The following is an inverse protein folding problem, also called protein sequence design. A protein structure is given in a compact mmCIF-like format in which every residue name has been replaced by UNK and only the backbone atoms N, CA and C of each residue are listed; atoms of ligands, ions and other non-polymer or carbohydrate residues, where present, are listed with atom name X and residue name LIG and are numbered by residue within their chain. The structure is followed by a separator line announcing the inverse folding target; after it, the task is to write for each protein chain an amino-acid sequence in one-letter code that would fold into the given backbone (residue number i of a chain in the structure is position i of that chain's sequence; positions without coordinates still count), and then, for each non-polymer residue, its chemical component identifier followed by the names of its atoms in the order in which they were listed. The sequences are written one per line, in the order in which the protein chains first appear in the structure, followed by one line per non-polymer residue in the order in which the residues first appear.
data_IF_173954719888
#
_entry.id   IF_173954719888
#
_cell.length_a   1.000
_cell.length_b   1.000
_cell.length_c   1.000
_cell.angle_alpha   90.00
_cell.angle_beta   90.00
_cell.angle_gamma   90.00
#
_symmetry.space_group_name_H-M   'P 1'
#
loop_
_entity.id
_entity.type
_entity.pdbx_description
1 polymer ?
#
# COMPACT_ATOMS: atom_id res chain seq x y z
N UNK A 1 -53.87 -19.55 55.51
CA UNK A 1 -54.90 -19.02 54.63
C UNK A 1 -54.68 -17.28 53.80
N UNK A 2 -54.63 -16.63 54.77
CA UNK A 2 -54.53 -15.20 53.98
C UNK A 2 -52.97 -14.77 54.54
N UNK A 3 -51.84 -15.60 55.47
CA UNK A 3 -50.74 -15.15 55.17
C UNK A 3 -50.23 -16.06 54.51
N UNK A 4 -50.48 -17.42 53.77
CA UNK A 4 -49.88 -18.02 52.87
C UNK A 4 -50.07 -17.07 51.66
N UNK A 5 -51.35 -16.51 51.18
CA UNK A 5 -51.54 -15.44 49.89
C UNK A 5 -50.60 -14.44 49.96
N UNK A 6 -50.11 -13.62 51.02
CA UNK A 6 -49.15 -13.15 51.42
C UNK A 6 -47.75 -12.83 51.01
N UNK A 7 -47.57 -14.35 51.41
CA UNK A 7 -46.26 -14.88 51.37
C UNK A 7 -46.03 -15.17 49.86
N UNK A 8 -46.98 -15.52 49.37
CA UNK A 8 -46.63 -15.84 47.60
C UNK A 8 -47.17 -14.52 47.29
N UNK A 9 -47.45 -13.51 47.46
CA UNK A 9 -47.17 -11.90 46.81
C UNK A 9 -45.77 -11.88 46.81
N UNK A 10 -45.28 -12.11 48.44
CA UNK A 10 -44.31 -11.64 48.62
C UNK A 10 -43.14 -12.04 47.76
N UNK A 11 -43.37 -13.79 47.58
CA UNK A 11 -42.08 -14.44 46.86
C UNK A 11 -42.30 -13.94 45.46
N UNK A 12 -43.13 -13.75 44.84
CA UNK A 12 -43.56 -13.15 43.59
C UNK A 12 -43.07 -11.69 43.03
N UNK A 13 -42.93 -11.32 44.10
CA UNK A 13 -42.40 -9.91 43.85
C UNK A 13 -41.17 -9.65 44.04
N UNK A 14 -40.58 -10.56 44.64
CA UNK A 14 -39.11 -11.11 44.54
C UNK A 14 -38.10 -11.64 43.57
N UNK A 15 -39.10 -12.22 43.23
CA UNK A 15 -38.54 -13.05 41.61
C UNK A 15 -38.39 -12.09 40.45
N UNK A 16 -40.45 -11.33 40.65
CA UNK A 16 -40.21 -9.88 39.51
C UNK A 16 -39.26 -9.01 39.49
N UNK A 17 -38.47 -8.72 40.51
CA UNK A 17 -37.51 -7.90 40.64
C UNK A 17 -36.39 -8.69 40.45
N UNK A 18 -35.66 -9.61 40.87
CA UNK A 18 -34.67 -10.75 40.53
C UNK A 18 -34.68 -10.76 38.53
N UNK A 19 -35.88 -10.99 37.96
CA UNK A 19 -35.99 -11.11 37.00
C UNK A 19 -35.54 -9.37 36.26
N UNK A 20 -36.08 -8.23 36.32
CA UNK A 20 -35.93 -7.32 36.27
C UNK A 20 -34.61 -6.46 36.31
N UNK A 21 -33.77 -6.71 37.09
CA UNK A 21 -32.11 -6.89 37.44
C UNK A 21 -31.35 -7.67 36.42
N UNK A 22 -31.67 -9.05 36.24
CA UNK A 22 -31.10 -9.82 35.38
C UNK A 22 -30.65 -9.41 33.91
N UNK A 23 -32.34 -8.74 33.41
CA UNK A 23 -32.39 -8.65 32.12
C UNK A 23 -32.21 -7.21 32.18
N UNK A 24 -32.07 -6.66 32.91
CA UNK A 24 -31.51 -5.20 32.75
C UNK A 24 -29.72 -5.30 32.38
N UNK A 25 -29.17 -6.38 33.35
CA UNK A 25 -27.47 -6.79 33.22
C UNK A 25 -27.58 -7.17 31.91
N UNK A 26 -28.14 -8.06 31.62
CA UNK A 26 -28.45 -8.82 29.95
C UNK A 26 -28.25 -7.58 28.97
N UNK A 27 -29.35 -6.64 29.38
CA UNK A 27 -29.06 -5.58 28.17
C UNK A 27 -27.98 -4.97 27.88
N UNK A 28 -27.41 -4.75 29.54
CA UNK A 28 -26.27 -3.50 29.17
C UNK A 28 -24.90 -4.45 29.20
N UNK A 29 -24.73 -5.98 28.90
CA UNK A 29 -23.82 -6.81 28.36
C UNK A 29 -23.89 -7.04 26.99
N UNK A 30 -25.11 -6.84 26.39
CA UNK A 30 -25.64 -7.71 25.10
C UNK A 30 -24.92 -5.92 24.32
N UNK A 31 -25.28 -4.75 24.56
CA UNK A 31 -24.44 -3.40 24.34
C UNK A 31 -23.38 -3.25 24.19
N UNK A 32 -22.67 -3.64 25.55
CA UNK A 32 -21.30 -3.74 25.30
C UNK A 32 -20.68 -4.51 24.50
N UNK A 33 -20.96 -5.97 24.56
CA UNK A 33 -20.70 -6.95 23.25
C UNK A 33 -20.55 -6.58 22.22
N UNK A 34 -21.81 -5.57 21.75
CA UNK A 34 -22.48 -5.29 20.46
C UNK A 34 -21.11 -4.08 19.72
N UNK A 35 -21.12 -3.31 21.00
CA UNK A 35 -19.94 -2.20 20.56
C UNK A 35 -18.13 -2.38 20.22
N UNK A 36 -17.81 -3.75 20.93
CA UNK A 36 -16.69 -4.06 21.33
C UNK A 36 -16.46 -4.65 19.86
N UNK A 37 -17.47 -5.74 19.65
CA UNK A 37 -17.14 -6.20 17.87
C UNK A 37 -17.46 -5.28 17.11
N UNK A 38 -18.41 -4.05 17.17
CA UNK A 38 -18.46 -2.90 16.05
C UNK A 38 -16.85 -2.46 15.83
N UNK A 39 -16.35 -1.87 16.87
CA UNK A 39 -14.93 -1.50 16.82
C UNK A 39 -14.26 -2.69 16.40
N UNK A 40 -13.72 -3.40 16.39
CA UNK A 40 -13.40 -4.73 15.78
C UNK A 40 -13.36 -4.98 14.48
N UNK A 41 -14.62 -4.85 14.62
CA UNK A 41 -14.91 -5.28 12.92
C UNK A 41 -14.04 -3.65 11.79
N UNK A 42 -14.94 -2.17 12.72
CA UNK A 42 -14.50 -1.38 11.94
C UNK A 42 -12.92 -0.88 11.64
N UNK A 43 -12.09 -1.73 12.92
CA UNK A 43 -10.32 -1.67 12.44
C UNK A 43 -9.81 -2.80 11.75
N UNK A 44 -10.80 -3.70 11.20
CA UNK A 44 -10.60 -4.61 10.81
C UNK A 44 -10.63 -4.41 9.15
N UNK A 45 -11.70 -3.67 9.30
CA UNK A 45 -12.24 -3.13 7.43
C UNK A 45 -11.09 -2.14 7.07
N UNK A 46 -10.34 -1.45 8.49
CA UNK A 46 -9.67 -0.17 7.82
C UNK A 46 -8.39 -1.03 7.97
N UNK A 47 -7.76 -1.94 8.34
CA UNK A 47 -6.65 -2.50 8.66
C UNK A 47 -6.57 -3.28 6.68
N UNK A 48 -7.55 -4.25 6.61
CA UNK A 48 -7.97 -4.47 5.08
C UNK A 48 -7.78 -3.84 4.17
N UNK A 49 -8.20 -2.45 4.38
CA UNK A 49 -8.46 -1.30 3.28
C UNK A 49 -7.39 -1.04 3.20
N UNK A 50 -6.13 -0.17 4.41
CA UNK A 50 -4.31 -0.13 3.94
C UNK A 50 -3.93 -1.19 3.28
N UNK A 51 -4.05 -2.20 3.53
CA UNK A 51 -3.16 -3.72 2.98
C UNK A 51 -3.28 -3.48 1.55
N UNK A 52 -4.63 -3.43 0.55
CA UNK A 52 -5.26 -3.56 -0.38
C UNK A 52 -4.56 -2.12 -1.08
N UNK A 53 -4.36 -0.86 -0.28
CA UNK A 53 -4.14 0.40 -0.83
C UNK A 53 -2.46 -0.18 -0.87
N UNK A 54 -1.62 -0.81 -0.15
CA UNK A 54 -0.28 -0.78 -0.41
C UNK A 54 0.03 -1.75 -1.03
N UNK A 55 -0.46 -2.98 -1.61
CA UNK A 55 -0.38 -4.10 -2.45
C UNK A 55 -0.70 -3.01 -4.15
N UNK A 56 -1.65 -2.29 -3.84
CA UNK A 56 -1.85 -1.92 -5.46
C UNK A 56 -0.56 -0.55 -5.59
N UNK A 57 -0.31 0.35 -4.37
CA UNK A 57 1.05 0.78 -4.72
C UNK A 57 2.12 -0.11 -5.00
N UNK A 58 2.92 -0.99 -3.96
CA UNK A 58 3.99 -2.17 -4.89
C UNK A 58 3.54 -2.68 -6.03
N UNK A 59 2.28 -2.81 -6.48
CA UNK A 59 2.14 -3.24 -8.16
C UNK A 59 2.31 -2.18 -8.97
N UNK A 60 1.82 -1.15 -8.72
CA UNK A 60 2.20 0.02 -9.54
C UNK A 60 3.79 -0.11 -9.34
N UNK A 61 4.04 0.11 -8.81
CA UNK A 61 5.79 0.72 -8.64
C UNK A 61 6.48 -0.59 -9.14
N UNK A 62 6.40 -1.69 -9.02
CA UNK A 62 6.99 -2.74 -9.95
C UNK A 62 6.30 -2.78 -11.20
N UNK A 63 5.37 -2.74 -11.59
CA UNK A 63 5.09 -3.15 -12.94
C UNK A 63 5.88 -1.30 -14.13
N UNK A 64 5.78 -0.27 -12.73
CA UNK A 64 6.49 1.01 -13.39
C UNK A 64 8.17 0.74 -13.93
N UNK A 65 8.62 0.14 -12.95
CA UNK A 65 10.11 -0.48 -13.05
C UNK A 65 10.32 -1.32 -14.16
N UNK A 66 9.67 -2.19 -14.12
CA UNK A 66 9.61 -3.20 -15.37
C UNK A 66 9.73 -2.51 -16.61
N UNK A 67 8.37 -1.73 -16.88
CA UNK A 67 8.71 -0.68 -18.37
C UNK A 67 9.70 0.55 -18.00
N UNK A 68 9.96 0.94 -17.02
CA UNK A 68 11.34 1.75 -17.52
C UNK A 68 12.83 0.56 -17.87
N UNK A 69 12.75 -0.49 -16.62
CA UNK A 69 13.98 -1.41 -17.68
C UNK A 69 14.37 -1.06 -18.80
N UNK A 70 13.45 -1.32 -20.13
CA UNK A 70 13.54 -1.65 -21.19
C UNK A 70 13.97 0.22 -21.94
N UNK A 71 13.53 0.91 -21.22
CA UNK A 71 13.54 2.23 -21.49
C UNK A 71 15.13 2.72 -21.14
N UNK A 72 15.32 2.11 -20.24
CA UNK A 72 16.98 2.80 -19.63
C UNK A 72 17.82 1.65 -20.58
N UNK A 73 17.34 0.45 -20.91
CA UNK A 73 18.53 -0.41 -21.75
C UNK A 73 18.83 0.16 -23.18
N UNK A 74 17.58 0.95 -23.81
CA UNK A 74 17.70 1.29 -24.90
C UNK A 74 18.26 2.76 -24.55
N UNK A 75 18.15 3.45 -23.83
CA UNK A 75 18.70 4.76 -23.62
C UNK A 75 20.30 4.54 -23.57
N UNK A 76 20.73 3.21 -22.67
CA UNK A 76 22.29 3.46 -22.66
C UNK A 76 22.84 2.74 -24.06
N UNK A 77 21.70 1.81 -24.76
CA UNK A 77 22.34 1.34 -26.05
C UNK A 77 22.83 2.31 -26.87
N UNK A 78 21.79 3.73 -27.35
CA UNK A 78 21.63 4.78 -28.08
C UNK A 78 22.54 5.44 -27.68
N UNK A 79 22.91 5.74 -26.79
CA UNK A 79 24.29 6.09 -26.07
C UNK A 79 25.68 6.24 -26.53
N UNK A 80 26.05 4.64 -26.50
CA UNK A 80 26.93 4.22 -26.84
C UNK A 80 26.68 3.90 -28.66
N UNK A 81 25.89 3.88 -28.83
CA UNK A 81 26.00 3.90 -30.42
C UNK A 81 26.13 5.78 -30.86
N UNK A 82 25.29 6.61 -30.50
CA UNK A 82 26.12 7.97 -30.66
C UNK A 82 27.70 8.35 -30.33
N UNK A 83 28.06 7.49 -29.35
CA UNK A 83 29.87 7.72 -28.80
C UNK A 83 30.64 7.26 -29.69
N UNK A 84 30.28 5.76 -30.28
CA UNK A 84 31.25 5.14 -31.29
C UNK A 84 31.01 5.92 -32.68
N UNK A 85 29.80 6.61 -33.18
CA UNK A 85 29.83 7.72 -34.39
C UNK A 85 30.86 8.62 -34.30
N UNK A 86 30.76 8.98 -32.79
CA UNK A 86 31.77 10.33 -32.90
C UNK A 86 33.33 10.07 -32.66
N UNK A 87 33.67 8.98 -32.26
CA UNK A 87 34.71 8.65 -32.52
C UNK A 87 35.44 8.13 -33.83
N UNK A 88 34.30 7.93 -34.46
CA UNK A 88 35.11 7.46 -36.12
C UNK A 88 35.12 8.67 -36.86
N UNK A 89 34.00 9.85 -36.51
CA UNK A 89 33.74 11.07 -37.19
C UNK A 89 35.57 11.83 -36.26
N UNK A 90 35.41 11.66 -35.03
CA UNK A 90 36.65 12.67 -34.89
C UNK A 90 38.22 11.95 -35.65
N UNK A 91 38.62 10.68 -35.91
CA UNK A 91 39.42 9.97 -36.14
C UNK A 91 39.69 10.13 -37.79
N UNK A 92 38.48 10.62 -38.23
CA UNK A 92 38.39 10.81 -40.11
C UNK A 92 38.90 12.55 -39.94
N UNK A 93 37.95 13.31 -39.30
CA UNK A 93 38.63 14.58 -38.76
C UNK A 93 39.87 15.18 -38.45
N UNK A 94 40.56 14.19 -37.83
CA UNK A 94 42.10 14.40 -37.22
C UNK A 94 43.01 14.13 -38.53
N UNK A 95 42.44 12.61 -38.76
CA UNK A 95 43.27 12.44 -40.57
C UNK A 95 43.37 13.40 -41.30
N UNK A 96 42.01 14.08 -41.90
CA UNK A 96 42.07 15.23 -42.55
C UNK A 96 43.09 16.39 -42.70
N UNK A 97 42.73 17.02 -41.36
CA UNK A 97 43.52 18.02 -40.65
C UNK A 97 44.69 17.31 -40.72
N UNK A 98 45.46 16.27 -40.07
CA UNK A 98 47.09 16.20 -40.19
C UNK A 98 47.37 16.31 -41.68
N UNK A 99 46.61 15.23 -42.10
CA UNK A 99 46.80 15.20 -43.83
C UNK A 99 47.35 17.26 -44.72
N UNK A 100 46.34 18.09 -44.42
CA UNK A 100 46.20 19.23 -44.78
C UNK A 100 47.44 20.41 -44.15
N UNK A 101 47.56 20.01 -43.07
CA UNK A 101 48.85 20.39 -42.34
C UNK A 101 50.07 19.98 -42.75
N UNK A 102 50.68 18.56 -43.10
CA UNK A 102 51.88 17.94 -43.41
C UNK A 102 51.69 17.84 -45.54
N UNK A 103 50.94 18.16 -45.66
CA UNK A 103 50.69 18.76 -47.06
C UNK A 103 51.27 20.07 -47.49
N UNK A 104 50.92 21.29 -46.33
CA UNK A 104 51.32 21.95 -46.91
C UNK A 104 52.43 22.86 -46.13
N UNK A 105 53.38 22.24 -45.26
CA UNK A 105 54.27 22.35 -44.65
C UNK A 105 55.89 21.33 -45.01
N UNK A 106 55.02 20.70 -46.28
CA UNK A 106 56.39 18.76 -46.39
C UNK A 106 56.08 19.04 -47.72
N UNK A 107 55.97 20.06 -48.91
CA UNK A 107 57.00 20.20 -49.75
C UNK A 107 58.66 20.69 -48.87
N UNK A 108 59.93 20.04 -48.90
CA UNK A 108 60.78 19.95 -49.56
C UNK A 108 60.96 18.20 -49.96
#
# INVERSE_FOLDING_TARGET
MALDAIKKVKDAEAEADQMIKDATAEAKESVRLAKEESEKQYDEVLDQAKRKCSGILEEALAEGNKDAEPILANGVKDSKDISSIVKEIKNNAVKLVVERIVKVNGNS
#
